data_IF_462706666596
#
_entry.id   IF_462706666596
#
_cell.length_a   1.000
_cell.length_b   1.000
_cell.length_c   1.000
_cell.angle_alpha   90.00
_cell.angle_beta   90.00
_cell.angle_gamma   90.00
#
_symmetry.space_group_name_H-M   'P 1'
#
loop_
_entity.id
_entity.type
_entity.pdbx_description
1 polymer ?
#
# COMPACT_ATOMS: atom_id res chain seq x y z
N UNK A 1 -39.78 -4.39 12.79
CA UNK A 1 -38.45 -5.59 12.38
C UNK A 1 -37.76 -5.37 12.37
N UNK A 2 -36.40 -5.34 13.32
CA UNK A 2 -34.79 -5.08 12.91
C UNK A 2 -34.65 -5.75 14.43
N UNK A 3 -35.46 -5.71 15.80
CA UNK A 3 -34.59 -6.24 16.82
C UNK A 3 -34.43 -7.88 17.08
N UNK A 4 -34.59 -8.62 16.57
CA UNK A 4 -34.61 -9.75 16.91
C UNK A 4 -33.52 -10.73 15.97
N UNK A 5 -32.60 -10.15 15.32
CA UNK A 5 -31.26 -10.56 15.03
C UNK A 5 -30.02 -10.74 15.86
N UNK A 6 -29.88 -10.03 16.85
CA UNK A 6 -28.98 -9.66 18.19
C UNK A 6 -28.53 -11.16 19.47
N UNK A 7 -30.07 -11.33 19.22
CA UNK A 7 -30.29 -12.44 20.68
C UNK A 7 -29.39 -13.98 19.85
N UNK A 8 -28.74 -14.33 18.41
CA UNK A 8 -28.23 -15.26 18.48
C UNK A 8 -26.49 -15.43 18.66
N UNK A 9 -26.07 -14.39 18.78
CA UNK A 9 -24.40 -14.19 18.50
C UNK A 9 -23.93 -14.73 20.28
N UNK A 10 -25.08 -14.20 21.02
CA UNK A 10 -24.81 -14.40 22.40
C UNK A 10 -25.24 -16.01 23.47
N UNK A 11 -26.25 -16.73 22.86
CA UNK A 11 -26.50 -17.85 22.68
C UNK A 11 -25.04 -19.03 22.28
N UNK A 12 -24.29 -18.69 21.48
CA UNK A 12 -22.98 -19.08 22.19
C UNK A 12 -22.38 -19.45 22.88
N UNK A 13 -22.29 -18.40 23.94
CA UNK A 13 -21.54 -18.66 25.47
C UNK A 13 -21.82 -19.35 26.28
N UNK A 14 -22.99 -20.10 26.07
CA UNK A 14 -23.14 -21.18 27.36
C UNK A 14 -23.24 -22.78 27.02
N UNK A 15 -22.99 -22.80 25.61
CA UNK A 15 -23.11 -23.95 25.09
C UNK A 15 -22.25 -25.41 24.95
N UNK A 16 -20.76 -24.55 25.14
CA UNK A 16 -19.83 -25.82 25.36
C UNK A 16 -19.78 -26.45 27.08
N UNK A 17 -20.65 -27.36 27.15
CA UNK A 17 -20.32 -28.26 28.60
C UNK A 17 -19.06 -28.43 29.01
N UNK A 18 -18.56 -27.61 29.89
CA UNK A 18 -17.21 -27.75 30.65
C UNK A 18 -16.95 -29.14 30.34
N UNK A 19 -15.84 -29.48 29.42
CA UNK A 19 -15.06 -30.66 29.58
C UNK A 19 -15.01 -31.19 31.09
N UNK A 20 -15.13 -31.96 32.00
CA UNK A 20 -15.15 -32.11 33.54
C UNK A 20 -13.38 -33.00 33.18
N UNK A 21 -12.69 -32.09 32.91
CA UNK A 21 -11.18 -31.70 33.38
C UNK A 21 -10.88 -32.01 34.74
N UNK A 22 -10.53 -32.33 35.38
CA UNK A 22 -10.24 -32.61 36.80
C UNK A 22 -9.27 -31.18 36.88
N UNK A 23 -10.05 -30.08 37.72
CA UNK A 23 -9.60 -28.89 37.83
C UNK A 23 -8.70 -28.29 39.18
N UNK A 24 -8.79 -29.66 39.42
CA UNK A 24 -7.88 -30.13 41.37
C UNK A 24 -6.66 -30.07 40.79
N UNK A 25 -5.99 -30.93 39.83
CA UNK A 25 -4.59 -31.24 39.44
C UNK A 25 -4.30 -29.84 38.62
N UNK A 26 -2.92 -29.52 39.53
CA UNK A 26 -2.24 -28.58 39.85
C UNK A 26 -1.35 -28.03 38.02
N UNK A 27 -1.30 -29.35 38.09
CA UNK A 27 -0.63 -29.52 36.49
C UNK A 27 -1.45 -28.86 35.55
N UNK A 28 -2.91 -29.63 35.26
CA UNK A 28 -3.81 -28.56 34.09
C UNK A 28 -3.81 -27.60 34.27
N UNK A 29 -3.89 -26.52 35.16
CA UNK A 29 -4.06 -24.69 35.20
C UNK A 29 -2.56 -24.30 35.13
N UNK A 30 -1.10 -25.18 35.61
CA UNK A 30 0.42 -25.21 34.59
C UNK A 30 0.22 -25.20 33.65
N UNK A 31 -0.44 -25.94 32.72
CA UNK A 31 -0.58 -25.84 31.08
C UNK A 31 -1.27 -25.09 30.35
N UNK A 32 -1.99 -24.91 30.84
CA UNK A 32 -3.42 -24.03 30.56
C UNK A 32 -2.29 -22.34 30.77
N UNK A 33 -1.96 -22.06 31.98
CA UNK A 33 -1.29 -20.95 31.93
C UNK A 33 0.32 -20.25 30.64
N UNK A 34 0.92 -21.87 30.53
CA UNK A 34 1.52 -21.83 29.94
C UNK A 34 1.29 -21.55 28.63
N UNK A 35 0.18 -22.72 28.05
CA UNK A 35 -0.36 -22.13 26.89
C UNK A 35 -0.91 -20.75 26.88
N UNK A 36 -1.73 -20.06 27.47
CA UNK A 36 -2.02 -18.69 27.52
C UNK A 36 -0.88 -17.39 27.82
N UNK A 37 0.21 -17.97 28.25
CA UNK A 37 1.89 -16.76 28.16
C UNK A 37 2.29 -17.09 26.66
N UNK A 38 2.62 -18.56 25.88
CA UNK A 38 2.92 -18.45 24.94
C UNK A 38 2.00 -18.12 23.71
N UNK A 39 1.04 -18.30 23.50
CA UNK A 39 -0.13 -17.63 22.90
C UNK A 39 -0.19 -15.91 22.70
N UNK A 40 0.23 -15.17 24.32
CA UNK A 40 0.38 -13.70 24.47
C UNK A 40 2.07 -13.78 23.68
N UNK A 41 3.46 -14.61 24.18
CA UNK A 41 4.46 -14.16 23.64
C UNK A 41 4.47 -13.99 22.29
N UNK A 42 3.70 -15.18 21.35
CA UNK A 42 3.85 -15.65 19.76
C UNK A 42 3.34 -14.62 18.92
N UNK A 43 1.99 -13.75 19.61
CA UNK A 43 1.16 -12.57 19.33
C UNK A 43 1.97 -11.46 19.27
N UNK A 44 2.85 -10.98 20.25
CA UNK A 44 3.69 -10.03 19.93
C UNK A 44 3.86 -9.42 18.92
N UNK A 45 4.42 -9.99 18.18
CA UNK A 45 5.09 -9.65 16.99
C UNK A 45 3.98 -9.48 15.73
N UNK A 46 2.70 -9.75 16.07
CA UNK A 46 1.50 -9.44 15.11
C UNK A 46 0.47 -8.45 15.70
N UNK A 47 0.87 -7.83 16.93
CA UNK A 47 -0.04 -6.89 17.44
C UNK A 47 1.24 -5.51 16.92
N UNK A 48 2.39 -5.51 16.87
CA UNK A 48 3.12 -4.61 16.25
C UNK A 48 2.46 -3.86 14.47
N UNK A 49 2.10 -4.84 14.58
CA UNK A 49 1.43 -5.00 12.38
C UNK A 49 0.12 -4.32 12.99
N UNK A 50 -0.70 -4.31 13.70
CA UNK A 50 -1.98 -3.88 14.11
C UNK A 50 -2.08 -2.04 14.50
N UNK A 51 -0.79 -1.93 14.73
CA UNK A 51 -0.75 -0.25 15.33
C UNK A 51 -0.71 0.55 13.68
N UNK A 52 -1.96 2.10 13.46
CA UNK A 52 -1.65 2.03 12.45
C UNK A 52 -0.23 2.97 12.34
N UNK A 53 0.57 2.49 11.22
CA UNK A 53 1.75 3.38 10.95
C UNK A 53 3.00 2.27 10.60
N UNK A 54 2.82 1.23 11.26
CA UNK A 54 3.91 0.25 11.05
C UNK A 54 3.82 -0.89 10.19
N UNK A 55 2.62 -1.04 9.77
CA UNK A 55 2.54 -1.59 8.28
C UNK A 55 3.56 -0.40 7.37
N UNK A 56 3.38 0.99 7.24
CA UNK A 56 3.82 2.11 6.24
C UNK A 56 5.33 1.82 6.63
N UNK A 57 5.89 1.86 7.30
CA UNK A 57 7.71 1.59 7.78
C UNK A 57 7.89 0.31 7.90
N UNK A 58 7.61 -0.75 7.97
CA UNK A 58 8.05 -2.01 7.75
C UNK A 58 8.22 -2.62 5.80
N UNK A 59 6.44 -1.91 5.55
CA UNK A 59 6.72 -2.70 4.11
C UNK A 59 7.08 -1.54 3.51
N UNK A 60 7.50 -0.33 3.75
CA UNK A 60 7.98 0.77 2.33
C UNK A 60 6.58 0.91 1.12
N UNK A 61 5.97 0.04 1.38
CA UNK A 61 5.33 -0.28 0.27
C UNK A 61 4.62 1.11 -0.45
N UNK A 62 5.23 1.23 -1.93
CA UNK A 62 4.77 2.36 -2.41
C UNK A 62 3.14 2.31 -2.78
N UNK A 63 2.09 3.05 -2.35
CA UNK A 63 0.89 2.94 -3.16
C UNK A 63 0.60 2.26 -4.54
N UNK A 64 -0.01 1.51 -5.02
CA UNK A 64 -0.18 0.89 -6.64
C UNK A 64 -1.34 1.79 -6.51
N UNK A 65 -1.51 1.06 -7.99
CA UNK A 65 -3.14 1.39 -8.80
C UNK A 65 -3.15 0.76 -10.02
N UNK A 66 -4.75 0.17 -10.47
CA UNK A 66 -4.43 -0.37 -11.98
C UNK A 66 -5.27 1.39 -12.78
N UNK A 67 -4.47 1.06 -13.95
CA UNK A 67 -5.03 2.44 -14.63
C UNK A 67 -6.29 1.44 -15.71
N UNK A 68 -7.13 2.28 -16.45
CA UNK A 68 -8.25 1.60 -17.09
C UNK A 68 -7.36 0.60 -18.29
N UNK A 69 -6.86 0.96 -18.72
CA UNK A 69 -5.79 -0.21 -20.00
C UNK A 69 -4.95 -0.92 -18.65
N UNK A 70 -5.81 -1.76 -17.40
CA UNK A 70 -5.30 -2.80 -16.80
C UNK A 70 -3.64 -2.89 -16.15
N UNK A 71 -3.24 -1.93 -16.38
CA UNK A 71 -1.66 -1.69 -16.12
C UNK A 71 -1.92 -0.77 -14.54
N UNK A 72 -0.68 -2.05 -13.85
CA UNK A 72 0.01 -1.58 -12.42
C UNK A 72 0.45 -0.08 -12.68
N UNK A 73 0.06 1.04 -12.05
CA UNK A 73 1.04 2.43 -12.04
C UNK A 73 0.71 2.92 -10.33
N UNK A 74 2.14 3.50 -10.02
CA UNK A 74 2.58 4.13 -9.07
C UNK A 74 1.21 4.78 -8.74
N UNK A 75 0.55 5.65 -7.62
CA UNK A 75 -0.02 6.28 -7.52
C UNK A 75 0.88 7.25 -7.11
N UNK A 76 0.36 8.70 -7.72
CA UNK A 76 1.18 9.98 -7.55
C UNK A 76 0.58 10.91 -6.33
N UNK A 77 1.36 11.20 -5.34
CA UNK A 77 0.49 12.17 -4.55
C UNK A 77 0.40 13.67 -5.31
N UNK A 78 -0.27 13.82 -5.02
CA UNK A 78 -0.47 15.33 -5.51
C UNK A 78 0.32 16.46 -5.88
N UNK A 79 1.64 16.26 -5.21
CA UNK A 79 2.72 17.09 -5.09
C UNK A 79 3.63 16.44 -6.22
N UNK A 80 3.90 14.79 -6.38
CA UNK A 80 4.40 14.19 -7.82
C UNK A 80 3.91 14.57 -8.98
N UNK A 81 2.15 14.50 -9.09
CA UNK A 81 1.80 14.68 -10.22
C UNK A 81 2.06 16.54 -10.93
N UNK A 82 2.48 17.20 -9.83
CA UNK A 82 2.56 18.30 -10.47
C UNK A 82 4.03 18.43 -11.24
N UNK A 83 5.02 17.91 -10.29
CA UNK A 83 6.66 17.52 -10.90
C UNK A 83 6.21 17.11 -11.74
N UNK A 84 5.76 15.96 -11.92
CA UNK A 84 5.75 15.38 -13.54
C UNK A 84 5.40 16.17 -14.63
N UNK A 85 4.24 17.16 -14.79
CA UNK A 85 4.19 17.93 -15.50
C UNK A 85 5.04 18.92 -15.72
N UNK A 86 5.51 19.60 -14.78
CA UNK A 86 6.25 20.49 -14.93
C UNK A 86 7.47 19.70 -15.78
N UNK A 87 8.17 18.71 -15.42
CA UNK A 87 8.79 18.05 -16.06
C UNK A 87 8.55 17.60 -17.54
N UNK A 88 7.28 17.20 -17.75
CA UNK A 88 7.43 17.18 -19.16
C UNK A 88 6.83 18.33 -20.30
N UNK A 89 6.56 19.37 -19.58
CA UNK A 89 6.29 20.69 -19.65
C UNK A 89 7.93 21.39 -20.34
N UNK A 90 8.25 21.22 -19.74
CA UNK A 90 10.44 21.28 -19.86
C UNK A 90 10.90 20.76 -21.11
N UNK A 91 10.93 19.09 -21.20
CA UNK A 91 11.14 18.30 -22.10
C UNK A 91 10.41 18.89 -23.27
N UNK A 92 9.36 19.03 -23.58
CA UNK A 92 8.18 19.63 -24.59
C UNK A 92 9.12 21.01 -25.15
N UNK A 93 9.38 21.89 -23.88
CA UNK A 93 9.51 22.97 -24.32
C UNK A 93 11.57 22.94 -25.22
N UNK A 94 11.95 22.50 -23.95
CA UNK A 94 13.18 21.68 -24.81
C UNK A 94 13.61 21.45 -26.08
N UNK A 95 12.61 20.31 -26.49
CA UNK A 95 12.33 19.89 -28.21
C UNK A 95 12.21 20.45 -28.76
N UNK A 96 11.11 21.66 -28.36
CA UNK A 96 10.35 23.36 -29.50
C UNK A 96 12.01 23.73 -29.67
N UNK A 97 12.80 24.16 -28.75
CA UNK A 97 13.82 24.89 -28.97
C UNK A 97 14.89 24.30 -29.93
N UNK A 98 15.35 23.06 -29.72
CA UNK A 98 16.59 22.25 -30.80
C UNK A 98 15.71 22.57 -31.92
N UNK A 99 14.20 21.95 -32.49
CA UNK A 99 13.70 21.97 -33.70
C UNK A 99 13.80 23.58 -34.10
N UNK A 100 13.76 24.69 -33.44
CA UNK A 100 14.21 25.85 -33.97
C UNK A 100 15.27 26.18 -34.35
N UNK A 101 16.44 25.70 -33.31
CA UNK A 101 17.59 25.98 -33.86
C UNK A 101 18.08 25.15 -35.43
N UNK A 102 17.45 23.82 -35.27
CA UNK A 102 17.83 23.16 -36.54
C UNK A 102 17.62 23.73 -37.81
N UNK A 103 16.23 24.36 -37.74
CA UNK A 103 15.21 25.04 -39.28
C UNK A 103 15.98 26.31 -39.35
N UNK A 104 16.21 26.57 -38.42
CA UNK A 104 17.46 28.01 -38.63
C UNK A 104 19.21 27.96 -39.30
N UNK A 105 19.38 26.62 -38.66
CA UNK A 105 20.52 26.11 -39.28
C UNK A 105 20.52 25.76 -41.02
N UNK A 106 19.27 25.27 -40.79
CA UNK A 106 19.25 24.37 -42.94
C UNK A 106 18.55 25.79 -43.36
N UNK A 107 17.49 27.08 -42.81
CA UNK A 107 17.67 27.82 -44.03
C UNK A 107 19.05 28.69 -43.71
N UNK A 108 19.99 29.04 -43.07
CA UNK A 108 20.96 29.85 -43.24
C UNK A 108 22.09 28.80 -44.29
N UNK A 109 22.62 27.04 -44.27
CA UNK A 109 23.18 26.89 -45.01
C UNK A 109 22.66 26.48 -46.55
N UNK A 110 21.18 26.43 -46.69
CA UNK A 110 20.45 26.23 -47.87
C UNK A 110 20.92 27.86 -48.65
N UNK A 111 21.48 28.83 -48.01
CA UNK A 111 21.18 30.56 -48.84
C UNK A 111 22.85 30.41 -49.63
N UNK A 112 23.77 29.48 -48.81
CA UNK A 112 25.29 29.49 -49.33
C UNK A 112 25.44 28.74 -50.64
N UNK A 113 24.30 28.04 -51.24
CA UNK A 113 24.68 26.85 -52.08
C UNK A 113 23.85 27.20 -53.72
N UNK A 114 23.41 28.71 -53.98
CA UNK A 114 22.52 28.50 -55.05
C UNK A 114 23.07 30.04 -55.78
N UNK A 115 24.77 29.83 -55.77
CA UNK A 115 25.69 31.22 -56.56
C UNK A 115 26.88 30.31 -57.04
N UNK A 116 27.05 29.83 -57.98
CA UNK A 116 27.97 29.72 -59.03
C UNK A 116 27.27 29.78 -60.72
#
# INVERSE_FOLDING_TARGET
ALSRRWASVSAWRHGLGTPRFCEEEWQFRATLWWCKALYGLLSVPFVVFLLPGLGAALTHARPTGYNRNGECVRRLTVNARRQLFMERAKRAAASAHRESGERGEACGGAAAHWGE
#
